data_IF_526665488756
#
_entry.id   IF_526665488756
#
_cell.length_a   1.000
_cell.length_b   1.000
_cell.length_c   1.000
_cell.angle_alpha   90.00
_cell.angle_beta   90.00
_cell.angle_gamma   90.00
#
_symmetry.space_group_name_H-M   'P 1'
#
loop_
_entity.id
_entity.type
_entity.pdbx_description
1 polymer ?
#
# COMPACT_ATOMS: atom_id res chain seq x y z
N UNK A 1 25.63 2.77 -8.02
CA UNK A 1 26.27 0.97 -8.44
C UNK A 1 25.24 1.07 -9.47
N UNK A 2 24.75 1.68 -10.65
CA UNK A 2 23.85 0.78 -11.42
C UNK A 2 24.34 -0.69 -12.09
N UNK A 3 23.85 -1.84 -11.89
CA UNK A 3 23.94 -3.01 -12.36
C UNK A 3 23.88 -2.80 -13.92
N UNK A 4 24.23 -3.48 -14.72
CA UNK A 4 24.23 -3.24 -16.00
C UNK A 4 22.71 -4.17 -16.81
N UNK A 5 22.03 -3.70 -17.31
CA UNK A 5 20.90 -4.69 -17.71
C UNK A 5 21.14 -5.93 -18.70
N UNK A 6 22.54 -5.98 -19.13
CA UNK A 6 23.20 -7.33 -19.43
C UNK A 6 23.05 -8.66 -18.53
N UNK A 7 22.58 -8.21 -17.25
CA UNK A 7 22.52 -9.03 -15.91
C UNK A 7 21.35 -9.87 -15.54
N UNK A 8 20.39 -9.22 -16.53
CA UNK A 8 18.47 -9.72 -16.43
C UNK A 8 18.68 -11.25 -17.23
N UNK A 9 19.78 -11.20 -17.85
CA UNK A 9 19.42 -12.71 -18.88
C UNK A 9 20.12 -13.69 -18.66
N UNK A 10 19.74 -14.04 -17.07
CA UNK A 10 20.95 -14.76 -16.48
C UNK A 10 19.77 -15.91 -15.71
N UNK A 11 18.69 -15.47 -15.81
CA UNK A 11 17.34 -16.22 -15.38
C UNK A 11 16.90 -17.81 -16.72
N UNK A 12 18.34 -18.38 -16.39
CA UNK A 12 17.83 -19.99 -17.19
C UNK A 12 16.31 -20.14 -16.32
N UNK A 13 15.36 -20.40 -17.69
CA UNK A 13 13.87 -21.04 -17.05
C UNK A 13 14.53 -22.40 -15.94
N UNK A 14 14.09 -21.76 -14.91
CA UNK A 14 14.00 -23.15 -13.68
C UNK A 14 12.57 -23.67 -14.44
N UNK A 15 12.80 -24.96 -14.27
CA UNK A 15 11.66 -25.47 -14.78
C UNK A 15 10.06 -25.71 -14.17
N UNK A 16 8.97 -25.27 -14.65
CA UNK A 16 8.16 -24.59 -14.43
C UNK A 16 7.90 -25.48 -13.49
N UNK A 17 7.44 -24.47 -12.44
CA UNK A 17 6.72 -25.11 -11.14
C UNK A 17 5.20 -25.37 -10.98
N UNK A 18 4.84 -26.59 -10.63
CA UNK A 18 3.43 -26.87 -10.76
C UNK A 18 2.62 -26.08 -10.20
N UNK A 19 3.28 -25.27 -9.74
CA UNK A 19 2.46 -24.15 -8.67
C UNK A 19 2.23 -22.62 -9.14
N UNK A 20 2.04 -22.64 -10.66
CA UNK A 20 1.82 -21.39 -11.23
C UNK A 20 0.36 -20.72 -11.20
N UNK A 21 0.01 -20.64 -10.38
CA UNK A 21 -1.37 -20.11 -10.01
C UNK A 21 -1.30 -18.55 -10.44
N UNK A 22 -2.84 -18.51 -11.65
CA UNK A 22 -2.74 -17.21 -11.79
C UNK A 22 -3.18 -16.51 -10.68
N UNK A 23 -2.95 -14.72 -10.53
CA UNK A 23 -3.17 -13.80 -10.01
C UNK A 23 -4.54 -13.42 -10.81
N UNK A 24 -5.78 -12.66 -9.89
CA UNK A 24 -6.27 -11.90 -10.31
C UNK A 24 -5.95 -10.71 -10.63
N UNK A 25 -6.94 -9.97 -11.83
CA UNK A 25 -6.34 -8.68 -12.12
C UNK A 25 -6.81 -7.66 -11.60
N UNK A 26 -6.35 -6.65 -11.19
CA UNK A 26 -6.83 -5.44 -10.58
C UNK A 26 -8.24 -4.91 -10.93
N UNK A 27 -8.89 -4.85 -12.11
CA UNK A 27 -10.22 -4.98 -12.56
C UNK A 27 -11.13 -5.97 -11.55
N UNK A 28 -10.65 -7.35 -11.62
CA UNK A 28 -11.50 -8.12 -10.68
C UNK A 28 -11.33 -8.14 -9.19
N UNK A 29 -10.41 -7.62 -8.76
CA UNK A 29 -10.06 -6.95 -7.23
C UNK A 29 -10.55 -6.11 -6.98
N UNK A 30 -10.82 -5.10 -8.04
CA UNK A 30 -11.89 -4.07 -7.76
C UNK A 30 -13.56 -4.49 -7.66
N UNK A 31 -13.71 -5.23 -8.57
CA UNK A 31 -15.23 -5.89 -8.61
C UNK A 31 -15.12 -6.55 -7.20
N UNK A 32 -14.36 -7.11 -6.84
CA UNK A 32 -14.62 -7.67 -5.40
C UNK A 32 -14.88 -7.22 -4.07
N UNK A 33 -13.62 -6.27 -3.95
CA UNK A 33 -13.17 -5.22 -3.47
C UNK A 33 -13.55 -3.48 -3.84
N UNK A 34 -15.21 -3.21 -3.63
CA UNK A 34 -15.90 -2.42 -3.76
C UNK A 34 -15.60 -1.41 -3.37
N UNK A 35 -15.25 -0.15 -3.20
CA UNK A 35 -14.63 1.26 -2.87
C UNK A 35 -16.09 1.98 -2.23
N UNK A 36 -16.42 2.12 -0.96
CA UNK A 36 -17.84 3.05 -0.40
C UNK A 36 -17.28 4.19 -1.06
N UNK A 37 -18.77 4.83 -1.02
CA UNK A 37 -18.80 6.28 -1.53
C UNK A 37 -18.20 7.39 -0.35
N UNK A 38 -18.33 7.30 0.66
CA UNK A 38 -17.87 7.94 2.03
C UNK A 38 -16.48 8.03 1.76
N UNK A 39 -15.72 6.69 1.61
CA UNK A 39 -14.37 6.56 2.09
C UNK A 39 -13.56 7.11 0.71
N UNK A 40 -14.17 7.12 -0.35
CA UNK A 40 -13.83 7.63 -1.48
C UNK A 40 -13.63 8.95 -1.20
N UNK A 41 -15.01 9.90 -0.66
CA UNK A 41 -14.78 11.47 -0.28
C UNK A 41 -13.52 11.55 0.59
N UNK A 42 -13.17 10.69 1.61
CA UNK A 42 -11.94 10.82 3.12
C UNK A 42 -10.84 10.51 2.16
N UNK A 43 -10.70 9.82 1.33
CA UNK A 43 -9.36 9.56 0.46
C UNK A 43 -8.98 10.55 -0.31
N UNK A 44 -10.09 11.13 -1.09
CA UNK A 44 -9.88 12.44 -1.62
C UNK A 44 -9.09 13.52 -0.71
N UNK A 45 -10.41 13.69 0.24
CA UNK A 45 -9.94 14.84 0.79
C UNK A 45 -8.32 14.42 1.82
N UNK A 46 -8.28 13.32 2.32
CA UNK A 46 -6.90 12.80 2.71
C UNK A 46 -5.35 13.66 1.92
N UNK A 47 -5.89 13.15 0.70
CA UNK A 47 -5.13 13.54 -1.01
C UNK A 47 -4.89 14.75 -1.02
N UNK A 48 -6.10 15.24 -0.79
CA UNK A 48 -6.12 17.04 -0.94
C UNK A 48 -5.24 17.81 0.34
N UNK A 49 -5.51 17.60 1.55
CA UNK A 49 -4.69 17.99 2.78
C UNK A 49 -3.23 17.53 2.53
N UNK A 50 -2.94 16.41 2.21
CA UNK A 50 -1.56 16.23 1.77
C UNK A 50 -0.68 17.09 1.32
N UNK A 51 -1.38 17.32 0.02
CA UNK A 51 -0.56 18.32 -1.22
C UNK A 51 -0.52 19.60 -0.64
N UNK A 52 -1.69 20.16 0.45
CA UNK A 52 -1.19 21.43 0.77
C UNK A 52 -0.68 21.81 1.53
N UNK A 53 -0.28 20.64 2.53
CA UNK A 53 1.17 20.72 3.34
C UNK A 53 1.93 20.44 2.50
N UNK A 54 2.41 19.96 1.75
CA UNK A 54 3.53 19.49 0.72
C UNK A 54 3.56 20.56 -0.33
N UNK A 55 2.93 21.49 -0.45
CA UNK A 55 2.76 22.87 -1.20
C UNK A 55 3.15 24.16 0.09
N UNK A 56 3.33 23.67 1.54
CA UNK A 56 3.63 25.21 2.09
C UNK A 56 2.13 25.59 2.47
N UNK A 57 0.51 25.53 1.53
CA UNK A 57 -0.19 25.70 1.85
C UNK A 57 -1.12 25.99 3.14
N UNK A 58 -0.51 24.89 3.93
CA UNK A 58 -1.20 24.01 4.97
C UNK A 58 -0.11 24.11 6.30
N UNK A 59 0.20 24.48 7.09
CA UNK A 59 1.41 24.53 8.11
C UNK A 59 1.38 23.27 9.08
N UNK A 60 0.40 22.55 8.78
CA UNK A 60 0.32 21.59 9.42
C UNK A 60 1.60 20.44 9.65
N UNK A 61 1.61 19.57 10.61
CA UNK A 61 2.84 18.40 10.24
C UNK A 61 1.74 17.22 10.00
N UNK A 62 2.75 16.88 8.80
CA UNK A 62 2.19 15.38 8.01
C UNK A 62 3.12 14.28 8.88
N UNK A 63 2.42 13.19 9.42
CA UNK A 63 2.98 12.16 10.39
C UNK A 63 2.56 11.12 9.42
N UNK A 64 3.31 9.86 9.40
CA UNK A 64 3.23 8.78 8.60
C UNK A 64 3.29 7.80 9.70
N UNK A 65 2.02 7.20 10.81
CA UNK A 65 2.51 6.31 11.70
C UNK A 65 1.26 4.66 11.24
N UNK A 66 2.02 3.54 11.92
CA UNK A 66 1.36 2.64 11.75
C UNK A 66 3.00 1.08 12.09
N UNK A 67 2.68 0.30 12.06
CA UNK A 67 2.99 -0.83 12.64
C UNK A 67 3.84 -1.12 11.13
N UNK A 68 5.30 -1.70 11.66
CA UNK A 68 6.51 -2.30 10.30
C UNK A 68 6.19 -2.71 9.25
N UNK A 69 4.90 -4.00 9.52
CA UNK A 69 4.22 -4.62 8.28
C UNK A 69 2.89 -5.06 9.10
N UNK A 70 1.84 -4.94 8.02
CA UNK A 70 0.59 -5.66 8.48
C UNK A 70 0.32 -6.86 8.36
N UNK A 71 0.49 -8.02 8.90
CA UNK A 71 0.41 -9.34 8.68
C UNK A 71 -0.27 -10.00 9.60
N UNK A 72 -1.31 -9.24 9.89
CA UNK A 72 -2.70 -9.92 10.54
C UNK A 72 -4.31 -8.56 10.36
N UNK A 73 -5.68 -9.01 9.36
CA UNK A 73 -6.60 -8.29 9.57
C UNK A 73 -6.79 -7.95 10.06
N UNK A 74 -7.05 -8.37 11.48
CA UNK A 74 -7.72 -8.03 12.20
C UNK A 74 -7.87 -6.36 13.12
N UNK A 75 -8.63 -5.80 12.73
CA UNK A 75 -8.97 -4.27 13.44
C UNK A 75 -8.45 -4.33 14.34
N UNK A 76 -6.85 -3.63 14.09
CA UNK A 76 -6.53 -2.45 15.08
C UNK A 76 -6.94 -1.20 16.17
N UNK A 77 -8.80 -1.33 16.07
CA UNK A 77 -9.37 -0.47 16.43
C UNK A 77 -9.18 -0.06 17.91
N UNK A 78 -8.55 -0.78 18.96
CA UNK A 78 -8.17 -1.05 20.40
C UNK A 78 -7.46 -0.39 20.80
N UNK A 79 -6.02 -0.01 19.91
CA UNK A 79 -4.75 -0.05 20.26
C UNK A 79 -3.92 1.41 20.07
N UNK A 80 -4.60 2.33 19.92
CA UNK A 80 -3.50 3.59 19.88
C UNK A 80 -3.66 4.14 21.56
N UNK A 81 -4.07 3.60 22.12
CA UNK A 81 -4.22 4.24 23.56
C UNK A 81 -3.04 3.42 24.73
N UNK A 82 -2.49 1.95 24.41
CA UNK A 82 -1.51 1.05 25.09
C UNK A 82 -0.57 1.26 24.38
N UNK A 83 0.42 2.34 24.34
CA UNK A 83 1.83 1.98 24.36
C UNK A 83 2.75 1.95 25.38
N UNK A 84 2.12 0.90 25.80
CA UNK A 84 3.15 0.93 27.70
C UNK A 84 4.58 1.21 27.69
N UNK A 85 5.11 2.25 28.21
CA UNK A 85 7.02 2.12 28.59
C UNK A 85 7.79 0.92 28.13
#
# INVERSE_FOLDING_TARGET
>A
MNAPVSSLSQHAALPARDDDTVLPTPEALHRDISLAAPLAGRIRQQRQAIRDILDGRDDRLLVVVGPCSIHDPRPLSTTLVAWPN
#
